data_IF_913078777027
#
_entry.id   IF_913078777027
#
_cell.length_a   1.000
_cell.length_b   1.000
_cell.length_c   1.000
_cell.angle_alpha   90.00
_cell.angle_beta   90.00
_cell.angle_gamma   90.00
#
_symmetry.space_group_name_H-M   'P 1'
#
loop_
_entity.id
_entity.type
_entity.pdbx_description
1 polymer ?
#
# COMPACT_ATOMS: atom_id res chain seq x y z
N UNK A 1 40.12 30.64 -46.64
CA UNK A 1 39.48 31.02 -46.27
C UNK A 1 38.06 29.12 -46.47
N UNK A 2 38.04 28.27 -46.96
CA UNK A 2 37.24 27.22 -46.81
C UNK A 2 38.09 26.45 -45.24
N UNK A 3 38.83 26.84 -44.65
CA UNK A 3 39.19 26.04 -43.41
C UNK A 3 38.29 27.29 -41.88
N UNK A 4 38.47 28.10 -42.59
CA UNK A 4 37.40 29.22 -42.14
C UNK A 4 35.79 28.72 -42.02
N UNK A 5 35.52 28.55 -42.95
CA UNK A 5 34.27 28.39 -43.03
C UNK A 5 33.77 26.86 -42.39
N UNK A 6 34.97 26.01 -42.40
CA UNK A 6 34.74 24.48 -41.38
C UNK A 6 34.44 24.80 -40.13
N UNK A 7 35.20 25.55 -39.24
CA UNK A 7 35.04 25.85 -37.86
C UNK A 7 33.68 26.44 -38.10
N UNK A 8 33.12 27.67 -38.73
CA UNK A 8 31.91 28.20 -38.06
C UNK A 8 30.66 27.00 -38.55
N UNK A 9 31.13 26.08 -39.31
CA UNK A 9 29.85 25.42 -39.25
C UNK A 9 30.17 24.19 -38.15
N UNK A 10 31.19 23.77 -37.64
CA UNK A 10 31.40 23.02 -36.87
C UNK A 10 30.79 23.71 -35.28
N UNK A 11 31.14 25.03 -34.88
CA UNK A 11 31.23 26.26 -33.95
C UNK A 11 28.95 26.20 -34.08
N UNK A 12 28.49 26.43 -35.20
CA UNK A 12 27.19 26.37 -34.86
C UNK A 12 26.57 25.54 -34.95
N UNK A 13 27.07 23.89 -35.41
CA UNK A 13 26.62 22.84 -34.88
C UNK A 13 26.04 22.41 -33.44
N UNK A 14 27.41 22.73 -32.95
CA UNK A 14 27.88 22.42 -31.39
C UNK A 14 27.13 23.68 -30.92
N UNK A 15 26.51 24.58 -30.94
CA UNK A 15 25.91 25.56 -30.63
C UNK A 15 24.24 25.10 -30.28
N UNK A 16 23.78 24.56 -31.55
CA UNK A 16 22.44 24.18 -31.87
C UNK A 16 22.31 22.92 -30.88
N UNK A 17 23.65 21.61 -30.74
CA UNK A 17 23.65 20.83 -30.02
C UNK A 17 23.49 21.16 -28.98
N UNK A 18 23.59 21.66 -27.96
CA UNK A 18 23.98 22.57 -26.73
C UNK A 18 22.54 22.98 -26.10
N UNK A 19 21.66 23.82 -27.21
CA UNK A 19 20.33 24.36 -27.14
C UNK A 19 19.30 23.16 -27.00
N UNK A 20 19.75 21.85 -27.69
CA UNK A 20 18.41 20.82 -27.36
C UNK A 20 19.14 19.60 -26.06
N UNK A 21 20.18 20.07 -25.78
CA UNK A 21 20.53 19.51 -24.36
C UNK A 21 20.14 20.10 -22.88
N UNK A 22 19.52 21.41 -23.23
CA UNK A 22 19.01 22.39 -22.44
C UNK A 22 17.63 21.76 -22.14
N UNK A 23 17.06 20.96 -22.70
CA UNK A 23 15.50 20.70 -22.30
C UNK A 23 15.18 19.24 -21.44
N UNK A 24 16.08 19.14 -20.81
CA UNK A 24 16.01 17.90 -19.84
C UNK A 24 14.60 18.25 -19.46
N UNK A 25 13.46 17.52 -19.43
CA UNK A 25 12.21 17.15 -18.80
C UNK A 25 12.22 17.77 -17.24
N UNK A 26 10.18 18.51 -17.34
CA UNK A 26 10.24 19.24 -16.30
C UNK A 26 10.79 18.56 -14.88
N UNK A 27 11.17 18.58 -13.94
CA UNK A 27 11.45 18.50 -12.51
C UNK A 27 10.00 17.55 -12.09
N UNK A 28 9.93 16.46 -12.36
CA UNK A 28 9.19 15.96 -11.85
C UNK A 28 9.02 15.08 -10.27
N UNK A 29 8.85 16.23 -9.45
CA UNK A 29 9.03 16.24 -7.90
C UNK A 29 7.67 15.59 -7.85
N UNK A 30 7.50 14.57 -7.29
CA UNK A 30 6.28 13.87 -6.99
C UNK A 30 6.23 12.31 -8.08
N UNK A 31 6.11 11.31 -7.23
CA UNK A 31 5.86 10.12 -7.14
C UNK A 31 4.48 10.23 -8.38
N UNK A 32 4.45 9.96 -9.54
CA UNK A 32 3.32 9.70 -10.35
C UNK A 32 2.77 8.25 -10.32
N UNK A 33 1.79 8.73 -9.50
CA UNK A 33 0.72 7.72 -9.74
C UNK A 33 -0.02 6.73 -11.03
N UNK A 34 0.70 5.72 -11.53
CA UNK A 34 0.08 5.50 -12.74
C UNK A 34 -1.35 4.78 -13.03
N UNK A 35 -1.81 5.23 -13.58
CA UNK A 35 -3.17 4.52 -13.45
C UNK A 35 -3.34 4.19 -15.05
N UNK A 36 -2.76 4.08 -15.59
CA UNK A 36 -2.73 3.06 -16.75
C UNK A 36 -1.89 1.62 -17.43
N UNK A 37 -0.73 1.62 -16.60
CA UNK A 37 0.40 0.32 -16.74
C UNK A 37 -0.71 -0.78 -15.68
N UNK A 38 -0.18 -2.06 -16.19
CA UNK A 38 -0.49 -2.91 -14.69
C UNK A 38 -0.06 -3.93 -15.83
N UNK A 39 0.66 -5.00 -14.80
CA UNK A 39 1.29 -6.19 -15.17
C UNK A 39 0.49 -7.12 -15.89
N UNK A 40 0.83 -7.83 -16.85
CA UNK A 40 -0.58 -8.41 -17.62
C UNK A 40 0.21 -10.31 -17.33
N UNK A 41 1.69 -10.39 -17.26
CA UNK A 41 2.16 -11.94 -17.06
C UNK A 41 3.36 -11.63 -15.99
N UNK A 42 3.35 -12.69 -15.22
CA UNK A 42 4.55 -12.37 -13.88
C UNK A 42 6.14 -12.12 -14.42
N UNK A 43 6.24 -10.99 -13.92
CA UNK A 43 8.11 -10.55 -13.85
C UNK A 43 7.71 -10.13 -11.93
N UNK A 44 7.12 -10.17 -11.10
CA UNK A 44 7.00 -9.32 -9.99
C UNK A 44 7.66 -10.14 -8.98
N UNK A 45 8.39 -10.46 -8.18
CA UNK A 45 9.32 -10.91 -6.94
C UNK A 45 8.61 -10.43 -5.73
N UNK A 46 8.23 -11.27 -4.65
CA UNK A 46 7.89 -11.14 -3.56
C UNK A 46 8.33 -11.90 -3.08
N UNK A 47 8.92 -11.68 -1.63
CA UNK A 47 8.93 -12.17 -0.45
C UNK A 47 8.06 -12.74 0.66
N UNK A 48 7.57 -13.68 0.87
CA UNK A 48 6.63 -13.92 2.11
C UNK A 48 7.14 -14.61 2.96
N UNK A 49 7.15 -13.98 4.04
CA UNK A 49 8.13 -14.71 5.73
C UNK A 49 6.77 -15.32 6.30
N UNK A 50 7.48 -16.26 7.12
CA UNK A 50 6.70 -16.84 8.25
C UNK A 50 6.41 -16.27 9.17
N UNK A 51 7.08 -15.14 9.47
CA UNK A 51 6.85 -14.24 10.62
C UNK A 51 5.40 -13.38 10.28
N UNK A 52 4.68 -13.61 9.19
CA UNK A 52 3.55 -12.81 9.00
C UNK A 52 4.01 -11.47 8.23
N UNK A 53 4.97 -11.37 7.80
CA UNK A 53 5.25 -10.28 6.93
C UNK A 53 5.58 -10.14 4.89
N UNK A 54 5.60 -9.17 4.64
CA UNK A 54 5.91 -9.35 3.05
C UNK A 54 6.99 -8.28 2.87
N UNK A 55 7.31 -8.42 2.30
CA UNK A 55 9.14 -7.91 1.81
C UNK A 55 10.20 -7.99 2.44
N UNK A 56 10.88 -6.66 2.56
CA UNK A 56 12.42 -7.19 3.55
C UNK A 56 12.44 -6.00 4.72
N UNK A 57 11.58 -4.78 5.04
CA UNK A 57 11.64 -4.38 5.62
C UNK A 57 13.23 -3.81 5.93
N UNK A 58 13.28 -3.89 7.59
CA UNK A 58 14.88 -3.61 8.23
C UNK A 58 15.47 -4.65 7.87
N UNK A 59 15.17 -6.10 7.20
CA UNK A 59 16.35 -7.29 7.30
C UNK A 59 17.67 -6.17 7.48
N UNK A 60 18.61 -6.74 8.01
CA UNK A 60 19.89 -6.01 7.98
C UNK A 60 21.09 -6.73 7.45
N UNK A 61 20.98 -8.03 7.01
CA UNK A 61 21.71 -9.04 6.40
C UNK A 61 21.69 -9.78 5.23
N UNK A 62 20.44 -9.53 4.81
CA UNK A 62 20.05 -9.77 3.54
C UNK A 62 18.72 -9.22 2.58
N UNK A 63 19.23 -8.59 1.72
CA UNK A 63 17.80 -7.78 0.90
C UNK A 63 17.36 -9.09 0.10
N UNK A 64 15.90 -9.16 0.10
CA UNK A 64 14.88 -9.90 -0.37
C UNK A 64 13.80 -9.04 -1.51
N UNK A 65 13.49 -9.92 -2.45
CA UNK A 65 12.71 -8.62 -3.44
C UNK A 65 11.13 -8.36 -2.00
N UNK A 66 11.07 -7.66 -2.91
CA UNK A 66 10.37 -6.27 -1.55
C UNK A 66 9.14 -5.85 -2.50
N UNK A 67 8.49 -6.43 -3.58
CA UNK A 67 7.25 -6.38 -4.17
C UNK A 67 8.36 -5.65 -5.72
N UNK A 68 9.49 -6.55 -5.93
CA UNK A 68 10.37 -5.74 -7.52
C UNK A 68 9.75 -6.37 -8.69
N UNK A 69 9.82 -4.99 -9.17
CA UNK A 69 9.35 -4.91 -10.42
C UNK A 69 10.24 -4.00 -11.30
N UNK A 70 10.86 -4.97 -12.53
CA UNK A 70 10.54 -6.11 -12.99
C UNK A 70 11.41 -7.03 -12.44
N UNK A 71 10.94 -8.26 -11.81
CA UNK A 71 11.82 -8.90 -11.14
C UNK A 71 13.74 -8.97 -11.42
N UNK A 72 14.37 -8.53 -10.54
CA UNK A 72 15.80 -8.60 -11.08
C UNK A 72 16.21 -7.23 -11.05
N UNK A 73 15.52 -6.26 -11.07
CA UNK A 73 15.78 -5.39 -10.96
C UNK A 73 16.49 -4.45 -10.05
N UNK A 74 16.25 -5.29 -9.27
CA UNK A 74 16.60 -4.18 -7.39
C UNK A 74 15.97 -2.96 -7.28
N UNK A 75 14.91 -2.90 -7.69
CA UNK A 75 13.92 -1.91 -7.44
C UNK A 75 12.87 -2.14 -6.35
N UNK A 76 12.89 -2.38 -5.42
CA UNK A 76 11.33 -2.47 -4.40
C UNK A 76 10.77 -1.48 -4.47
N UNK A 77 9.31 -1.93 -4.90
CA UNK A 77 8.19 -0.90 -4.36
C UNK A 77 7.20 -0.97 -2.90
N UNK A 78 7.72 -1.69 -2.37
CA UNK A 78 6.88 -2.38 -0.68
C UNK A 78 8.10 -2.42 0.07
N UNK A 79 8.14 -1.21 1.03
CA UNK A 79 8.93 -1.51 2.35
C UNK A 79 8.73 -2.75 3.37
N UNK A 80 7.81 -2.94 3.49
CA UNK A 80 7.06 -4.20 4.83
C UNK A 80 5.81 -3.99 4.58
N UNK A 81 4.76 -4.99 4.24
CA UNK A 81 3.68 -5.56 4.56
C UNK A 81 3.16 -6.45 5.42
N UNK A 82 1.97 -6.79 6.10
CA UNK A 82 1.77 -7.52 6.83
C UNK A 82 0.10 -7.64 6.96
N UNK A 83 -0.66 -8.95 6.82
CA UNK A 83 -1.54 -9.56 7.06
C UNK A 83 -2.52 -8.92 8.14
N UNK A 84 -3.82 -7.97 8.45
CA UNK A 84 -4.37 -7.40 9.39
C UNK A 84 -5.63 -8.37 9.22
N UNK A 85 -6.14 -9.25 9.66
CA UNK A 85 -7.34 -9.65 10.37
C UNK A 85 -8.34 -9.10 11.07
N UNK A 86 -9.48 -8.34 10.67
CA UNK A 86 -10.09 -7.77 11.44
C UNK A 86 -11.59 -9.23 11.94
N UNK A 87 -12.23 -9.07 12.93
CA UNK A 87 -13.18 -9.68 12.92
C UNK A 87 -14.31 -9.02 14.15
N UNK A 88 -15.60 -9.37 13.79
CA UNK A 88 -16.98 -8.51 14.53
C UNK A 88 -16.59 -9.81 16.24
N UNK A 89 -16.91 -8.90 17.27
CA UNK A 89 -17.14 -10.01 18.49
C UNK A 89 -17.90 -9.62 18.80
N UNK A 90 -19.01 -10.65 19.04
CA UNK A 90 -19.89 -11.23 19.97
C UNK A 90 -19.75 -10.42 21.86
N UNK A 91 -20.50 -9.54 21.88
CA UNK A 91 -19.92 -8.74 23.34
C UNK A 91 -20.42 -10.11 24.51
N UNK A 92 -19.88 -10.25 25.67
CA UNK A 92 -20.27 -11.15 26.56
C UNK A 92 -19.98 -10.08 27.94
N UNK A 93 -20.84 -10.94 28.89
CA UNK A 93 -20.86 -10.42 29.86
C UNK A 93 -19.42 -11.01 31.07
N UNK A 94 -19.18 -10.76 32.07
CA UNK A 94 -18.35 -11.51 33.37
C UNK A 94 -18.24 -13.66 33.00
N UNK A 95 -19.38 -13.79 32.91
CA UNK A 95 -19.86 -15.11 32.61
C UNK A 95 -19.54 -15.97 31.50
N UNK A 96 -19.79 -15.05 30.46
CA UNK A 96 -19.34 -15.39 29.44
C UNK A 96 -20.56 -15.53 28.62
N UNK A 97 -21.43 -15.49 29.14
CA UNK A 97 -23.41 -15.02 28.47
C UNK A 97 -23.20 -13.94 27.29
N UNK A 98 -23.90 -14.56 26.47
CA UNK A 98 -24.31 -13.04 25.31
C UNK A 98 -25.04 -11.85 25.72
N UNK A 99 -24.58 -11.18 25.30
CA UNK A 99 -25.51 -9.67 25.84
C UNK A 99 -26.31 -9.53 24.13
N UNK A 100 -27.53 -9.02 24.61
CA UNK A 100 -28.01 -8.40 23.29
C UNK A 100 -28.87 -6.91 24.04
N UNK A 101 -28.89 -6.54 22.78
CA UNK A 101 -29.67 -4.67 22.88
C UNK A 101 -31.16 -4.80 23.58
N UNK A 102 -31.32 -3.99 24.47
CA UNK A 102 -32.96 -3.77 24.38
C UNK A 102 -33.41 -2.97 23.68
N UNK A 103 -34.56 -3.10 23.75
CA UNK A 103 -35.40 -2.01 22.22
C UNK A 103 -35.03 -0.74 21.53
N UNK A 104 -34.92 -0.07 22.96
CA UNK A 104 -34.30 1.32 23.01
C UNK A 104 -33.28 1.69 23.54
N UNK A 105 -32.22 1.17 23.28
CA UNK A 105 -30.73 1.55 24.45
C UNK A 105 -30.47 2.83 24.22
N UNK A 106 -30.54 3.79 25.15
CA UNK A 106 -29.72 5.06 25.27
C UNK A 106 -28.42 4.60 25.33
N UNK A 107 -27.57 4.13 26.18
CA UNK A 107 -26.10 3.98 26.12
C UNK A 107 -25.39 2.20 26.01
N UNK A 108 -24.26 1.91 26.37
CA UNK A 108 -23.91 0.90 26.22
C UNK A 108 -24.08 -0.23 27.43
N UNK A 109 -24.59 0.07 28.07
CA UNK A 109 -25.25 -0.92 29.47
C UNK A 109 -26.55 -1.60 28.77
N UNK A 110 -27.29 -0.58 28.10
CA UNK A 110 -28.58 -1.15 28.19
C UNK A 110 -28.58 -2.28 27.51
N UNK A 111 -28.27 -3.69 27.57
CA UNK A 111 -28.02 -4.51 27.00
C UNK A 111 -28.25 -5.84 28.38
N UNK A 112 -29.04 -6.92 27.94
CA UNK A 112 -29.61 -8.09 28.57
C UNK A 112 -29.29 -9.42 28.33
N UNK A 113 -29.14 -10.26 29.04
CA UNK A 113 -28.21 -12.03 28.78
C UNK A 113 -29.90 -12.31 28.26
N UNK A 114 -29.83 -13.70 27.91
CA UNK A 114 -30.90 -14.66 27.47
C UNK A 114 -31.58 -14.87 28.91
N UNK A 115 -31.10 -14.85 30.08
CA UNK A 115 -31.64 -15.26 31.19
C UNK A 115 -32.49 -14.23 31.89
N UNK A 116 -32.53 -12.95 31.56
CA UNK A 116 -33.03 -12.13 32.35
C UNK A 116 -34.45 -12.10 31.84
N UNK A 117 -35.46 -11.44 32.40
CA UNK A 117 -36.87 -11.42 32.22
C UNK A 117 -37.28 -10.70 31.43
N UNK A 118 -35.97 -9.26 31.05
CA UNK A 118 -36.45 -8.43 29.77
C UNK A 118 -36.31 -8.78 28.64
N UNK A 119 -35.20 -10.03 28.61
CA UNK A 119 -35.29 -10.81 27.18
C UNK A 119 -35.97 -11.50 26.21
N UNK A 120 -36.05 -11.38 24.77
CA UNK A 120 -37.30 -11.85 24.03
C UNK A 120 -36.34 -12.23 22.71
N UNK A 121 -36.88 -13.22 22.05
CA UNK A 121 -35.69 -13.78 20.62
C UNK A 121 -35.90 -12.74 19.46
N UNK A 122 -36.53 -11.69 19.34
CA UNK A 122 -35.93 -10.45 18.33
C UNK A 122 -35.26 -9.94 19.03
N UNK A 123 -34.60 -9.73 20.38
CA UNK A 123 -33.66 -8.86 20.64
C UNK A 123 -32.59 -8.91 20.10
N UNK A 124 -32.14 -7.65 19.36
CA UNK A 124 -30.40 -7.85 18.74
C UNK A 124 -28.97 -8.15 19.59
N UNK A 125 -28.21 -9.27 19.30
CA UNK A 125 -26.99 -9.40 19.48
C UNK A 125 -26.23 -8.27 19.56
N UNK A 126 -25.57 -8.11 20.48
CA UNK A 126 -24.41 -7.26 21.06
C UNK A 126 -22.95 -7.37 20.13
N UNK A 127 -23.06 -6.86 18.73
CA UNK A 127 -21.37 -6.88 18.21
C UNK A 127 -20.68 -5.94 18.30
N UNK A 128 -18.95 -5.94 19.25
CA UNK A 128 -18.24 -4.72 18.67
C UNK A 128 -17.71 -4.79 17.74
#
# INVERSE_FOLDING_TARGET
MKKIIFFIIVFYGFTVISLFAFTDCPVQDGKKFDLVKYHDVGNIWLRVSNYGFFGSGYASSTQWPSLEYPGGSAIDYLFLGSLWFGAKKVRRNIDGEKLYWLPNPEDEYDVVTEHDSLWTPDLKLVVD
#
